data_IF_059617982750
#
_entry.id   IF_059617982750
#
_cell.length_a   1.000
_cell.length_b   1.000
_cell.length_c   1.000
_cell.angle_alpha   90.00
_cell.angle_beta   90.00
_cell.angle_gamma   90.00
#
_symmetry.space_group_name_H-M   'P 1'
#
loop_
_entity.id
_entity.type
_entity.pdbx_description
1 polymer ?
#
# COMPACT_ATOMS: atom_id res chain seq x y z
N UNK A 1 2.05 12.83 11.54
CA UNK A 1 0.51 12.17 11.15
C UNK A 1 -0.14 10.47 11.32
N UNK A 2 -0.80 10.50 11.62
CA UNK A 2 -0.99 8.72 11.62
C UNK A 2 -2.01 8.45 10.75
N UNK A 3 -1.75 7.05 10.28
CA UNK A 3 -2.59 6.35 9.14
C UNK A 3 -3.03 4.97 9.46
N UNK A 4 -4.14 4.33 9.27
CA UNK A 4 -4.37 3.13 9.69
C UNK A 4 -4.84 2.32 8.44
N UNK A 5 -5.09 1.41 7.41
CA UNK A 5 -5.10 1.12 6.19
C UNK A 5 -5.78 -0.28 6.98
N UNK A 6 -6.92 -0.74 6.29
CA UNK A 6 -7.63 -1.93 6.41
C UNK A 6 -8.18 -2.40 5.01
N UNK A 7 -7.45 -3.86 4.60
CA UNK A 7 -8.03 -4.10 3.20
C UNK A 7 -8.70 -5.76 3.59
N UNK A 8 -9.81 -5.81 2.90
CA UNK A 8 -10.47 -7.28 3.20
C UNK A 8 -11.42 -7.10 2.38
N UNK A 9 -11.21 -8.66 1.87
CA UNK A 9 -12.22 -9.16 0.78
C UNK A 9 -13.60 -9.56 0.97
N UNK A 10 -13.75 -9.42 2.10
CA UNK A 10 -15.20 -9.41 3.06
C UNK A 10 -16.27 -8.43 2.33
N UNK A 11 -15.48 -7.59 2.10
CA UNK A 11 -16.57 -5.78 1.71
C UNK A 11 -17.03 -6.10 0.38
N UNK A 12 -16.05 -7.15 -0.26
CA UNK A 12 -16.80 -8.05 -2.15
C UNK A 12 -17.77 -8.69 -1.70
N UNK A 13 -17.87 -9.28 -0.69
CA UNK A 13 -18.30 -10.97 -0.38
C UNK A 13 -17.70 -12.20 -0.76
N UNK A 14 -16.50 -11.81 -1.13
CA UNK A 14 -15.41 -13.27 -1.29
C UNK A 14 -14.78 -13.17 0.19
N UNK A 15 -13.95 -14.55 0.47
CA UNK A 15 -12.90 -14.77 1.89
C UNK A 15 -12.28 -15.88 1.00
N UNK A 16 -11.03 -15.13 0.01
CA UNK A 16 -10.42 -16.05 -0.83
C UNK A 16 -9.33 -15.06 -1.57
N UNK A 17 -8.46 -15.84 -1.59
CA UNK A 17 -7.11 -14.93 -2.26
C UNK A 17 -6.62 -13.71 -1.64
N UNK A 18 -6.51 -12.80 -1.97
CA UNK A 18 -5.82 -11.81 -0.58
C UNK A 18 -6.56 -10.86 0.49
N UNK A 19 -7.10 -12.31 1.33
CA UNK A 19 -8.25 -11.91 2.42
C UNK A 19 -7.88 -10.97 3.36
N UNK A 20 -7.13 -10.64 3.78
CA UNK A 20 -6.52 -9.37 4.76
C UNK A 20 -5.17 -8.90 4.24
N UNK A 21 -5.41 -7.30 4.54
CA UNK A 21 -4.11 -6.70 4.74
C UNK A 21 -4.34 -5.38 6.14
N UNK A 22 -3.75 -5.58 6.99
CA UNK A 22 -3.47 -4.58 7.69
C UNK A 22 -2.21 -3.33 7.63
N UNK A 23 -2.36 -2.08 7.71
CA UNK A 23 -0.95 -1.22 8.37
C UNK A 23 -1.36 -0.18 9.44
N UNK A 24 -0.78 0.14 10.05
CA UNK A 24 -0.20 1.29 10.59
C UNK A 24 1.01 1.97 10.06
N UNK A 25 0.75 3.18 9.55
CA UNK A 25 1.90 4.21 9.90
C UNK A 25 1.89 5.50 10.51
N UNK A 26 2.92 5.82 10.92
CA UNK A 26 3.63 7.42 11.52
C UNK A 26 4.09 8.31 10.41
N UNK A 27 3.90 9.04 10.04
CA UNK A 27 4.64 10.68 9.39
C UNK A 27 4.75 11.75 10.02
N UNK A 28 6.56 11.53 10.05
CA UNK A 28 6.83 12.82 10.49
C UNK A 28 6.08 14.30 10.71
N UNK A 29 6.62 15.24 10.92
CA UNK A 29 6.31 16.41 10.26
C UNK A 29 7.41 16.86 9.20
N UNK A 30 7.44 17.80 8.84
CA UNK A 30 8.41 18.29 7.57
C UNK A 30 9.59 18.32 8.19
N UNK A 31 11.07 18.12 8.10
CA UNK A 31 12.10 17.66 8.37
C UNK A 31 13.10 18.21 7.09
N UNK A 32 14.02 19.64 7.48
CA UNK A 32 14.84 19.88 6.30
C UNK A 32 15.51 19.50 5.34
N UNK A 33 15.82 18.37 6.17
CA UNK A 33 17.24 17.10 5.67
C UNK A 33 17.07 15.96 6.06
N UNK A 34 17.47 15.04 5.44
CA UNK A 34 17.30 13.48 5.77
C UNK A 34 18.31 12.87 7.02
N UNK A 35 19.54 14.07 6.06
CA UNK A 35 20.80 13.48 6.52
C UNK A 35 21.46 14.86 7.64
N UNK A 36 21.04 15.92 7.66
CA UNK A 36 21.49 16.76 8.13
C UNK A 36 20.73 17.36 9.22
N UNK A 37 18.96 17.23 9.22
CA UNK A 37 18.35 17.33 10.31
C UNK A 37 18.16 17.37 12.09
N UNK A 38 19.13 18.06 12.60
CA UNK A 38 19.53 17.68 14.11
C UNK A 38 17.80 17.39 14.72
N UNK A 39 16.57 17.40 14.29
CA UNK A 39 15.55 17.26 15.30
C UNK A 39 15.93 14.81 15.20
N UNK A 40 16.37 14.74 14.04
CA UNK A 40 16.48 13.47 14.21
C UNK A 40 17.52 12.99 14.46
N UNK A 41 17.41 11.40 15.05
CA UNK A 41 18.47 10.54 16.07
C UNK A 41 19.45 10.67 15.23
N UNK A 42 20.85 10.14 15.94
CA UNK A 42 21.90 10.23 15.04
C UNK A 42 21.92 9.41 14.57
N UNK A 43 21.37 8.07 14.81
CA UNK A 43 21.91 6.88 14.04
C UNK A 43 20.87 6.64 12.48
N UNK A 44 19.71 7.52 12.89
CA UNK A 44 18.91 7.90 11.87
C UNK A 44 19.47 8.14 10.69
N UNK A 45 20.19 9.72 10.90
CA UNK A 45 21.12 10.39 10.31
C UNK A 45 22.02 9.43 9.14
N UNK A 46 22.78 8.93 10.05
CA UNK A 46 23.98 7.59 9.93
C UNK A 46 22.75 6.34 8.65
N UNK A 47 21.90 6.33 9.19
CA UNK A 47 21.02 5.27 8.15
C UNK A 47 20.94 6.34 6.83
N UNK A 48 20.56 7.03 7.28
CA UNK A 48 20.10 7.75 6.06
C UNK A 48 21.13 8.80 5.01
N UNK A 49 22.26 8.95 5.73
CA UNK A 49 23.46 8.76 4.51
C UNK A 49 24.12 7.81 4.12
N UNK A 50 23.33 6.59 4.54
CA UNK A 50 23.92 5.31 3.72
C UNK A 50 22.56 5.24 2.38
N UNK A 51 21.53 5.51 2.82
CA UNK A 51 20.13 5.41 1.83
C UNK A 51 20.13 6.94 1.33
N UNK A 52 21.14 7.99 0.95
CA UNK A 52 21.51 9.29 0.76
C UNK A 52 21.29 9.40 -1.06
N UNK A 53 21.80 8.25 -1.84
CA UNK A 53 22.22 8.34 -3.09
C UNK A 53 20.88 7.54 -3.81
N UNK A 54 20.09 7.03 -2.83
CA UNK A 54 18.71 6.75 -3.35
C UNK A 54 17.23 7.79 -3.66
N UNK A 55 18.07 9.29 -3.26
CA UNK A 55 16.94 10.25 -3.46
C UNK A 55 16.78 11.26 -4.73
N UNK A 56 16.32 10.71 -5.60
CA UNK A 56 16.12 11.10 -6.99
C UNK A 56 15.89 12.93 -6.81
N UNK A 57 15.76 13.16 -6.00
CA UNK A 57 14.82 14.66 -5.93
C UNK A 57 15.97 15.93 -5.52
N UNK A 58 17.48 15.34 -4.60
CA UNK A 58 18.61 16.63 -4.44
C UNK A 58 18.66 17.34 -5.57
N UNK A 59 18.25 17.04 -6.88
CA UNK A 59 19.03 17.51 -7.82
C UNK A 59 18.37 18.72 -8.83
N UNK A 60 17.16 18.75 -8.77
CA UNK A 60 16.04 19.72 -9.83
C UNK A 60 14.93 20.24 -9.07
N UNK A 61 15.51 20.94 -8.24
CA UNK A 61 13.87 22.46 -7.78
C UNK A 61 13.89 23.72 -7.22
N UNK A 62 14.08 24.19 -8.28
CA UNK A 62 13.44 25.54 -7.52
C UNK A 62 11.99 25.66 -7.03
N UNK A 63 11.74 25.70 -5.49
CA UNK A 63 10.68 25.56 -5.13
C UNK A 63 10.63 24.54 -3.56
N UNK A 64 9.39 24.98 -2.49
CA UNK A 64 9.57 24.14 -1.34
C UNK A 64 8.87 22.83 -1.50
N UNK A 65 10.03 22.46 -0.83
CA UNK A 65 10.04 20.43 -1.14
C UNK A 65 10.35 20.25 0.70
N UNK A 66 8.95 19.44 0.31
CA UNK A 66 8.31 19.07 1.88
C UNK A 66 8.84 17.50 1.75
N UNK A 67 9.78 17.18 2.85
CA UNK A 67 10.89 15.89 3.10
C UNK A 67 10.05 15.01 4.42
N UNK A 68 9.57 13.90 4.49
CA UNK A 68 9.05 13.11 5.65
C UNK A 68 9.59 12.36 6.29
N UNK A 69 9.39 11.32 6.84
CA UNK A 69 9.64 9.94 7.05
C UNK A 69 8.46 9.61 7.71
N UNK A 70 8.86 8.04 7.06
CA UNK A 70 7.19 7.14 7.33
C UNK A 70 7.92 6.18 8.35
N UNK A 71 7.28 5.42 8.99
CA UNK A 71 7.68 4.16 9.83
C UNK A 71 6.10 3.11 10.00
N UNK A 72 6.29 2.30 9.27
CA UNK A 72 4.83 1.34 9.53
C UNK A 72 5.02 0.08 9.80
N UNK A 73 3.85 -0.36 10.55
CA UNK A 73 4.21 -1.91 10.53
C UNK A 73 2.65 -1.83 9.99
N UNK A 74 3.11 -3.75 9.35
CA UNK A 74 1.98 -3.96 8.24
C UNK A 74 2.23 -5.52 8.26
N UNK A 75 0.52 -6.22 8.13
CA UNK A 75 0.70 -7.67 7.80
C UNK A 75 -0.41 -7.73 6.89
N UNK A 76 -0.02 -8.41 5.93
CA UNK A 76 -0.78 -9.27 4.82
C UNK A 76 -0.87 -10.67 4.93
N UNK A 77 -1.80 -11.55 4.52
CA UNK A 77 -2.52 -12.76 4.50
C UNK A 77 -3.33 -13.31 3.14
N UNK A 78 -3.05 -14.00 2.53
CA UNK A 78 -3.39 -14.46 1.29
C UNK A 78 -3.57 -16.35 1.91
N UNK A 79 -4.81 -16.70 0.64
CA UNK A 79 -5.76 -18.11 1.49
C UNK A 79 -5.97 -18.43 0.13
N UNK A 80 -5.60 -19.70 -0.36
CA UNK A 80 -6.77 -20.28 -1.03
C UNK A 80 -7.70 -20.64 -1.15
N UNK A 81 -8.72 -20.82 -2.33
CA UNK A 81 -10.33 -20.51 -2.46
C UNK A 81 -11.04 -21.36 -1.38
N UNK A 82 -10.67 -22.67 -1.39
CA UNK A 82 -11.42 -24.32 -0.51
C UNK A 82 -10.86 -23.38 0.86
N UNK A 83 -11.78 -22.91 1.83
CA UNK A 83 -11.49 -23.26 3.57
C UNK A 83 -11.29 -24.24 3.97
N UNK A 84 -12.31 -25.43 3.61
CA UNK A 84 -12.32 -26.62 4.38
C UNK A 84 -11.26 -27.85 3.92
N UNK A 85 -10.78 -27.41 2.77
CA UNK A 85 -9.74 -28.48 2.42
C UNK A 85 -8.39 -28.39 3.56
N UNK A 86 -7.69 -29.73 3.71
CA UNK A 86 -6.70 -29.83 4.87
C UNK A 86 -4.95 -29.85 4.04
N UNK A 87 -5.45 -29.96 2.55
CA UNK A 87 -4.02 -30.92 2.04
C UNK A 87 -4.09 -29.81 1.03
N UNK A 88 -2.75 -29.22 0.67
CA UNK A 88 -2.05 -28.75 -0.55
C UNK A 88 -3.23 -28.94 -1.97
N UNK A 89 -3.49 -27.91 -2.61
CA UNK A 89 -3.79 -27.74 -4.06
C UNK A 89 -2.89 -26.79 -4.72
N UNK A 90 -2.91 -28.31 -5.79
CA UNK A 90 -1.50 -28.03 -6.48
C UNK A 90 -2.03 -26.35 -8.01
N UNK A 91 -3.59 -26.41 -8.01
CA UNK A 91 -3.57 -25.57 -8.52
C UNK A 91 -4.14 -24.32 -7.62
N UNK A 92 -4.27 -24.14 -6.95
CA UNK A 92 -4.33 -22.56 -6.50
C UNK A 92 -3.05 -22.45 -5.48
N UNK A 93 -3.36 -21.08 -4.94
CA UNK A 93 -2.06 -20.05 -4.36
C UNK A 93 -1.72 -20.80 -2.80
N UNK A 94 -0.92 -20.84 -2.07
CA UNK A 94 -0.15 -21.24 -1.08
C UNK A 94 -0.93 -20.52 -0.06
N UNK A 95 -0.94 -20.89 1.03
CA UNK A 95 -1.61 -19.71 2.31
C UNK A 95 -0.17 -19.23 2.62
N UNK A 96 -0.15 -18.16 3.10
CA UNK A 96 1.06 -16.86 3.07
C UNK A 96 0.63 -15.79 4.14
N UNK A 97 1.70 -15.93 5.16
CA UNK A 97 1.28 -14.55 5.96
C UNK A 97 3.28 -13.75 5.76
N UNK A 98 2.48 -12.10 6.00
CA UNK A 98 3.79 -11.69 5.71
C UNK A 98 3.59 -10.32 6.98
N UNK A 99 4.50 -10.29 8.23
CA UNK A 99 4.60 -9.36 9.23
C UNK A 99 5.83 -8.15 8.81
N UNK A 100 5.62 -7.13 8.70
CA UNK A 100 6.67 -6.08 8.29
C UNK A 100 6.62 -5.17 8.97
N UNK A 101 8.03 -4.31 9.51
CA UNK A 101 8.22 -2.59 9.71
C UNK A 101 8.74 -2.53 8.64
N UNK A 102 8.23 -1.26 7.87
CA UNK A 102 8.88 -0.68 7.30
C UNK A 102 9.34 1.22 7.49
N UNK A 103 10.49 1.68 6.47
CA UNK A 103 10.87 2.69 6.88
C UNK A 103 10.75 3.35 5.45
N UNK A 104 9.89 4.36 5.46
CA UNK A 104 10.28 5.17 3.72
C UNK A 104 10.54 6.54 4.00
N UNK A 105 10.86 7.34 2.81
CA UNK A 105 11.07 8.44 2.55
C UNK A 105 9.93 9.22 1.54
N UNK A 106 9.23 10.78 1.77
CA UNK A 106 8.60 10.71 0.77
C UNK A 106 9.35 12.02 0.47
N UNK A 107 9.68 12.93 -0.39
CA UNK A 107 9.96 14.10 -1.27
C UNK A 107 8.81 14.47 -1.67
N UNK A 108 8.42 15.96 -1.70
CA UNK A 108 7.31 16.22 -2.30
C UNK A 108 7.48 17.51 -2.79
N UNK A 109 6.83 18.03 -3.92
CA UNK A 109 7.00 19.40 -4.64
C UNK A 109 5.32 19.73 -4.66
N UNK A 110 4.79 20.84 -5.34
CA UNK A 110 3.30 20.91 -5.59
C UNK A 110 2.75 19.68 -6.61
N UNK A 111 2.98 19.70 -7.46
CA UNK A 111 2.79 18.60 -8.35
C UNK A 111 3.52 17.05 -8.71
N UNK A 112 4.91 16.71 -7.55
CA UNK A 112 5.54 15.35 -7.69
C UNK A 112 5.51 15.30 -6.19
N UNK A 113 5.59 13.95 -6.23
CA UNK A 113 5.72 13.40 -5.46
C UNK A 113 6.80 12.01 -5.16
N UNK A 114 7.75 11.84 -4.67
CA UNK A 114 8.42 10.64 -5.11
C UNK A 114 8.69 10.32 -3.40
N UNK A 115 8.61 8.50 -3.36
CA UNK A 115 8.38 7.78 -2.16
C UNK A 115 9.39 6.66 -2.47
N UNK A 116 10.44 6.30 -1.43
CA UNK A 116 11.05 5.04 -1.48
C UNK A 116 10.57 5.04 0.17
N UNK A 117 10.82 3.15 0.12
CA UNK A 117 10.26 2.66 1.12
C UNK A 117 10.92 1.01 1.63
N UNK A 118 11.51 0.73 2.60
CA UNK A 118 12.08 -0.39 2.82
C UNK A 118 11.57 -1.14 3.88
N UNK A 119 10.57 -2.55 3.58
CA UNK A 119 10.30 -3.36 4.60
C UNK A 119 10.90 -4.16 4.64
N UNK A 120 11.33 -4.76 5.70
CA UNK A 120 11.58 -5.95 6.64
C UNK A 120 10.55 -6.41 7.42
N UNK A 121 10.74 -7.95 7.70
CA UNK A 121 10.00 -8.68 7.94
C UNK A 121 10.16 -10.28 7.87
N UNK A 122 8.95 -11.10 8.12
CA UNK A 122 8.88 -12.47 8.15
C UNK A 122 7.74 -12.92 7.18
N UNK A 123 7.99 -13.53 6.15
CA UNK A 123 6.99 -14.74 5.62
C UNK A 123 6.61 -15.95 6.71
N UNK A 124 5.65 -16.48 6.25
CA UNK A 124 5.48 -17.81 7.15
C UNK A 124 4.49 -17.53 8.59
N UNK A 125 4.35 -18.80 9.05
CA UNK A 125 3.93 -19.13 10.98
C UNK A 125 4.37 -18.12 11.32
N UNK A 126 5.99 -17.44 11.78
CA UNK A 126 5.99 -16.43 12.30
C UNK A 126 5.38 -15.04 12.05
N UNK A 127 4.70 -14.93 11.14
CA UNK A 127 4.09 -13.98 10.77
C UNK A 127 2.60 -13.63 11.02
N UNK A 128 2.35 -15.00 11.56
CA UNK A 128 1.12 -14.75 13.13
C UNK A 128 -0.43 -14.40 11.83
N UNK A 129 -0.48 -14.98 10.59
CA UNK A 129 -1.66 -14.76 9.90
C UNK A 129 -2.64 -15.47 9.84
N UNK A 130 -2.29 -17.09 10.33
CA UNK A 130 -3.59 -17.80 10.81
C UNK A 130 -4.08 -17.23 12.06
N UNK A 131 -3.59 -16.85 12.69
CA UNK A 131 -3.79 -16.44 14.17
C UNK A 131 -4.85 -15.17 14.40
N UNK A 132 -4.23 -14.30 13.57
CA UNK A 132 -5.10 -13.07 13.21
C UNK A 132 -6.68 -13.30 12.31
N UNK A 133 -6.50 -14.53 11.57
CA UNK A 133 -7.57 -14.72 10.61
C UNK A 133 -8.32 -15.70 11.73
N UNK A 134 -8.18 -16.25 12.52
CA UNK A 134 -9.19 -17.32 13.48
C UNK A 134 -9.43 -16.03 14.40
N UNK A 135 -9.04 -14.76 14.94
CA UNK A 135 -9.66 -14.22 15.76
C UNK A 135 -10.48 -13.23 15.28
N UNK A 136 -10.40 -13.16 13.92
CA UNK A 136 -11.71 -12.28 12.87
C UNK A 136 -12.85 -13.24 12.75
N UNK A 137 -12.20 -14.19 12.33
CA UNK A 137 -13.32 -15.70 12.03
C UNK A 137 -14.34 -15.84 13.86
N UNK A 138 -13.56 -15.67 14.50
CA UNK A 138 -14.22 -16.40 15.89
C UNK A 138 -14.93 -14.90 16.31
N UNK A 139 -14.53 -13.63 16.17
CA UNK A 139 -15.44 -12.71 16.66
C UNK A 139 -16.41 -12.47 15.51
N UNK A 140 -16.68 -12.83 14.50
CA UNK A 140 -17.83 -12.95 13.23
C UNK A 140 -18.19 -13.94 13.09
N UNK A 141 -18.47 -14.89 13.77
CA UNK A 141 -18.95 -16.27 13.86
C UNK A 141 -18.87 -16.95 12.43
N UNK A 142 -17.49 -17.14 11.87
CA UNK A 142 -17.26 -17.64 10.54
C UNK A 142 -16.52 -18.51 10.74
N UNK A 143 -16.77 -19.40 9.44
CA UNK A 143 -15.71 -20.71 9.57
C UNK A 143 -14.73 -20.35 9.67
N UNK A 144 -13.48 -21.17 10.35
CA UNK A 144 -11.85 -21.07 9.86
C UNK A 144 -11.67 -21.49 8.49
N UNK A 145 -10.07 -21.67 8.46
CA UNK A 145 -9.87 -22.00 7.65
C UNK A 145 -8.66 -23.08 7.94
N UNK A 146 -8.71 -24.31 7.18
CA UNK A 146 -8.52 -25.51 7.83
C UNK A 146 -7.00 -25.85 6.91
N UNK A 147 -6.59 -24.93 6.36
CA UNK A 147 -5.51 -25.00 5.38
C UNK A 147 -4.22 -24.89 6.05
N UNK A 148 -3.91 -23.87 7.03
CA UNK A 148 -2.85 -23.45 7.54
C UNK A 148 -1.71 -24.45 7.67
N UNK A 149 -1.83 -25.47 8.00
CA UNK A 149 -0.59 -26.70 8.43
C UNK A 149 0.22 -26.21 7.09
N UNK A 150 -0.31 -26.39 5.59
CA UNK A 150 0.42 -25.75 4.83
C UNK A 150 0.97 -24.73 4.05
N UNK A 151 1.29 -23.63 4.94
CA UNK A 151 1.78 -22.24 4.50
C UNK A 151 2.73 -22.96 4.35
N UNK A 152 3.39 -21.21 3.55
CA UNK A 152 4.74 -21.02 3.27
C UNK A 152 5.50 -20.70 4.66
N UNK A 153 7.22 -21.63 4.57
CA UNK A 153 7.76 -21.57 5.68
C UNK A 153 8.22 -20.39 6.40
N UNK A 154 8.90 -20.22 7.19
CA UNK A 154 9.54 -19.40 7.68
C UNK A 154 10.40 -18.38 6.72
N UNK A 155 10.54 -17.65 6.38
CA UNK A 155 11.65 -16.83 5.52
C UNK A 155 11.72 -15.38 6.32
N UNK A 156 13.04 -14.81 5.83
CA UNK A 156 13.23 -12.94 6.37
C UNK A 156 12.92 -12.60 4.88
N UNK A 157 11.90 -11.96 4.70
CA UNK A 157 11.18 -11.06 3.67
C UNK A 157 12.12 -9.47 4.00
N UNK A 158 12.31 -9.05 2.57
CA UNK A 158 13.28 -7.80 2.82
C UNK A 158 12.65 -7.33 0.86
N UNK A 159 11.94 -5.98 1.17
CA UNK A 159 10.94 -5.56 -0.17
C UNK A 159 11.57 -3.99 0.04
N UNK A 160 12.30 -3.27 -1.17
CA UNK A 160 12.30 -1.99 -1.54
C UNK A 160 11.49 -1.33 -2.40
N UNK A 161 11.34 0.15 -1.97
CA UNK A 161 10.30 0.16 -2.98
C UNK A 161 9.89 1.76 -3.60
N UNK A 162 10.41 1.94 -4.71
CA UNK A 162 10.08 3.06 -5.32
C UNK A 162 8.78 3.61 -5.68
N UNK A 163 8.19 4.77 -5.57
CA UNK A 163 6.98 5.25 -6.80
C UNK A 163 7.14 6.93 -6.52
N UNK A 164 6.91 7.21 -8.00
CA UNK A 164 6.89 8.71 -8.33
C UNK A 164 5.65 8.84 -8.99
N UNK A 165 5.05 9.78 -8.80
CA UNK A 165 3.50 10.33 -8.55
C UNK A 165 4.05 12.37 -9.08
N UNK A 166 2.99 12.27 -10.58
CA UNK A 166 2.99 13.61 -11.24
C UNK A 166 1.82 13.74 -11.00
N UNK A 167 1.21 14.76 -10.25
CA UNK A 167 -0.05 15.58 -11.08
C UNK A 167 -0.26 16.14 -11.98
N UNK A 168 -0.86 15.87 -13.26
CA UNK A 168 -0.63 16.26 -14.47
C UNK A 168 -1.62 17.34 -15.08
N UNK A 169 -2.31 17.57 -14.12
CA UNK A 169 -3.32 18.99 -14.29
C UNK A 169 -4.28 18.80 -13.16
N UNK A 170 -4.49 20.10 -12.36
CA UNK A 170 -5.97 20.35 -11.61
C UNK A 170 -6.54 21.33 -11.52
N UNK A 171 -8.09 21.44 -11.81
CA UNK A 171 -8.61 22.59 -12.68
C UNK A 171 -9.82 22.85 -11.62
N UNK A 172 -10.13 23.61 -11.04
CA UNK A 172 -11.37 24.61 -10.44
C UNK A 172 -12.46 24.74 -11.75
N UNK A 173 -13.45 23.57 -11.50
CA UNK A 173 -14.55 23.79 -12.29
C UNK A 173 -15.37 25.16 -12.46
N UNK A 174 -15.99 25.12 -10.83
CA UNK A 174 -16.49 26.77 -10.30
C UNK A 174 -16.11 26.02 -8.79
N UNK A 175 -16.42 27.42 -7.76
CA UNK A 175 -15.85 27.55 -6.52
C UNK A 175 -16.32 26.54 -5.78
N UNK A 176 -14.58 25.53 -5.49
CA UNK A 176 -15.03 24.58 -3.83
C UNK A 176 -15.25 24.16 -5.25
N UNK A 177 -15.60 23.57 -6.45
CA UNK A 177 -15.55 22.24 -7.21
C UNK A 177 -14.22 21.80 -7.92
N UNK A 178 -12.95 20.64 -7.80
CA UNK A 178 -12.17 20.34 -8.56
C UNK A 178 -12.18 19.46 -8.79
N UNK A 179 -11.15 19.28 -9.79
CA UNK A 179 -10.85 17.91 -10.54
C UNK A 179 -9.06 17.66 -10.92
N UNK A 180 -8.81 16.60 -10.67
CA UNK A 180 -7.13 16.69 -11.26
C UNK A 180 -6.93 14.82 -11.26
N UNK A 181 -5.44 14.81 -12.08
CA UNK A 181 -5.13 13.40 -12.46
C UNK A 181 -4.01 13.34 -12.48
N UNK A 182 -3.69 12.43 -11.38
CA UNK A 182 -2.51 12.08 -11.03
C UNK A 182 -1.86 10.98 -11.56
N UNK A 183 -0.70 10.76 -12.29
CA UNK A 183 0.44 9.56 -13.38
C UNK A 183 1.23 8.82 -12.03
N UNK A 184 1.28 8.18 -11.96
CA UNK A 184 2.30 7.08 -11.27
C UNK A 184 3.11 6.38 -11.84
N UNK A 185 4.42 5.26 -11.42
CA UNK A 185 5.07 4.71 -12.23
C UNK A 185 6.00 4.37 -10.76
N UNK A 186 6.65 2.90 -10.97
CA UNK A 186 7.57 2.76 -10.12
C UNK A 186 7.62 1.13 -10.34
N UNK A 187 8.40 0.56 -8.74
CA UNK A 187 8.33 -0.51 -8.87
C UNK A 187 8.98 -1.33 -7.49
N UNK A 188 9.00 -2.56 -7.43
CA UNK A 188 9.25 -3.26 -6.07
C UNK A 188 10.64 -3.72 -6.32
N UNK A 189 11.75 -4.19 -5.54
CA UNK A 189 12.66 -5.47 -5.89
C UNK A 189 12.73 -5.84 -4.66
N UNK A 190 13.16 -7.18 -4.63
CA UNK A 190 13.40 -8.01 -3.06
C UNK A 190 12.84 -9.42 -3.13
N UNK A 191 12.94 -10.22 -2.17
CA UNK A 191 12.56 -11.69 -1.89
C UNK A 191 10.83 -11.63 -1.95
N UNK A 192 10.64 -10.76 -1.38
CA UNK A 192 8.84 -10.93 -1.00
C UNK A 192 8.22 -10.42 -2.50
N UNK A 193 8.79 -9.54 -3.25
CA UNK A 193 7.98 -8.96 -4.45
C UNK A 193 8.99 -8.46 -5.06
N UNK A 194 8.81 -8.64 -6.52
CA UNK A 194 10.01 -7.74 -7.57
C UNK A 194 8.54 -7.43 -8.91
N UNK A 195 8.44 -6.16 -9.16
CA UNK A 195 7.11 -6.05 -10.29
C UNK A 195 7.99 -4.57 -10.77
N UNK A 196 7.23 -4.32 -11.49
CA UNK A 196 7.41 -2.93 -12.27
C UNK A 196 5.71 -2.09 -11.90
N UNK A 197 5.44 -1.01 -11.83
CA UNK A 197 3.90 -0.71 -11.91
C UNK A 197 3.97 0.49 -12.60
N UNK A 198 2.66 1.00 -13.37
CA UNK A 198 2.40 2.45 -13.69
C UNK A 198 0.96 2.41 -13.68
N UNK A 199 0.59 3.29 -13.76
CA UNK A 199 -1.28 3.61 -13.94
C UNK A 199 -1.32 4.92 -13.72
N UNK A 200 -3.23 5.63 -12.74
CA UNK A 200 -3.43 6.69 -12.85
C UNK A 200 -4.53 6.98 -12.20
N UNK A 201 -4.69 8.15 -11.35
CA UNK A 201 -6.41 8.32 -10.88
C UNK A 201 -6.60 9.52 -11.35
N UNK A 202 -7.95 9.54 -11.65
CA UNK A 202 -8.66 10.88 -11.86
C UNK A 202 -9.63 11.07 -10.26
N UNK A 203 -9.38 12.14 -9.91
CA UNK A 203 -10.44 12.51 -8.78
C UNK A 203 -11.32 13.57 -9.20
N UNK A 204 -12.44 13.89 -8.66
CA UNK A 204 -13.45 14.59 -8.45
C UNK A 204 -14.39 14.95 -7.36
N UNK A 205 -14.32 16.70 -7.08
CA UNK A 205 -15.28 16.79 -5.85
C UNK A 205 -14.99 18.36 -5.27
N UNK A 206 -15.42 18.02 -4.18
CA UNK A 206 -15.27 19.76 -3.37
C UNK A 206 -14.05 19.41 -2.54
N UNK A 207 -13.41 20.93 -2.45
CA UNK A 207 -12.35 21.32 -1.65
C UNK A 207 -11.56 19.90 -1.92
N UNK A 208 -10.75 19.28 -3.23
CA UNK A 208 -9.85 18.34 -2.85
C UNK A 208 -8.75 18.87 -2.46
N UNK A 209 -8.27 17.75 -1.46
CA UNK A 209 -7.14 17.82 -0.38
C UNK A 209 -5.91 17.85 -1.86
N UNK A 210 -4.92 18.70 -1.42
CA UNK A 210 -3.62 18.40 -2.11
C UNK A 210 -2.93 17.68 -2.07
N UNK A 211 -3.10 16.52 -1.56
CA UNK A 211 -2.73 15.05 -1.39
C UNK A 211 -2.36 14.51 -2.80
N UNK A 212 -1.26 13.44 -2.92
CA UNK A 212 -1.46 12.43 -4.25
C UNK A 212 -2.17 11.33 -4.82
N UNK A 213 -3.76 11.17 -4.11
CA UNK A 213 -4.63 10.17 -3.94
C UNK A 213 -4.55 9.39 -2.90
N UNK A 214 -5.83 8.47 -3.49
CA UNK A 214 -5.86 7.46 -2.92
C UNK A 214 -5.76 6.04 -3.21
N UNK A 215 -4.91 5.04 -2.77
CA UNK A 215 -5.09 3.91 -3.36
C UNK A 215 -5.10 3.00 -2.34
N UNK A 216 -5.03 1.59 -2.97
CA UNK A 216 -5.02 -0.06 -2.14
C UNK A 216 -3.61 0.26 -1.38
N UNK A 217 -3.98 -0.42 -0.36
CA UNK A 217 -2.64 -0.68 0.42
C UNK A 217 -1.21 -1.16 -0.09
N UNK A 218 -0.79 -0.75 -0.45
CA UNK A 218 0.77 -0.97 -1.00
C UNK A 218 2.07 -0.39 -0.69
N UNK A 219 2.84 -0.77 -0.06
CA UNK A 219 4.23 0.18 0.11
C UNK A 219 4.19 1.37 -0.21
N UNK A 220 4.96 2.34 -0.21
CA UNK A 220 5.23 3.41 -0.92
C UNK A 220 3.88 4.30 -1.62
N UNK A 221 2.65 3.61 -1.72
CA UNK A 221 1.17 3.63 -2.31
C UNK A 221 0.72 5.00 -2.20
N UNK A 222 0.69 5.20 -0.03
CA UNK A 222 -0.48 6.49 0.32
C UNK A 222 0.19 6.37 1.45
N UNK A 223 0.86 7.22 1.61
CA UNK A 223 1.19 7.43 2.78
C UNK A 223 1.40 9.73 2.47
N UNK A 224 0.77 9.98 1.28
CA UNK A 224 0.52 11.47 1.04
C UNK A 224 -0.63 11.94 1.95
N UNK A 225 0.69 13.03 3.02
CA UNK A 225 -0.19 14.38 4.18
C UNK A 225 -0.89 15.25 3.22
N UNK A 226 -2.56 15.38 3.56
CA UNK A 226 -2.97 16.41 2.78
C UNK A 226 -2.47 17.58 3.35
N UNK A 227 -1.72 18.57 2.28
CA UNK A 227 -1.74 19.90 2.21
C UNK A 227 -3.02 21.11 2.83
N UNK A 228 -2.83 21.77 3.95
CA UNK A 228 -4.01 22.57 3.76
C UNK A 228 -4.24 23.14 2.98
N UNK A 229 -5.32 23.55 2.02
CA UNK A 229 -5.60 24.14 0.50
C UNK A 229 -4.94 25.75 1.16
N UNK A 230 -5.62 26.46 2.22
CA UNK A 230 -5.61 27.43 2.43
C UNK A 230 -4.34 27.87 3.80
N UNK A 231 -3.21 28.55 3.84
CA UNK A 231 -2.39 28.71 4.63
C UNK A 231 -2.97 28.73 6.32
N UNK A 232 -3.86 28.86 6.80
CA UNK A 232 -3.95 29.19 7.80
C UNK A 232 -4.68 28.37 8.52
N UNK A 233 -3.76 26.43 8.63
CA UNK A 233 -4.02 25.60 9.36
C UNK A 233 -5.26 24.46 9.29
N UNK A 234 -6.39 25.10 8.51
CA UNK A 234 -7.20 24.77 8.87
C UNK A 234 -7.87 24.13 7.48
N UNK A 235 -8.48 22.60 7.37
CA UNK A 235 -8.87 21.78 6.35
C UNK A 235 -10.28 22.02 6.32
N UNK A 236 -10.69 22.91 5.45
CA UNK A 236 -12.46 22.92 5.09
C UNK A 236 -12.47 21.49 4.82
N UNK A 237 -14.01 20.94 5.47
CA UNK A 237 -14.33 20.23 5.10
C UNK A 237 -14.81 19.72 3.58
N UNK A 238 -14.00 19.03 2.91
CA UNK A 238 -14.10 18.40 1.59
C UNK A 238 -14.31 16.79 1.36
N UNK A 239 -14.72 16.59 0.25
CA UNK A 239 -15.48 14.85 -0.14
C UNK A 239 -14.87 15.10 -1.72
N UNK A 240 -14.47 13.99 -2.38
CA UNK A 240 -14.33 13.61 -3.85
C UNK A 240 -14.90 12.01 -3.76
N UNK A 241 -14.74 11.89 -5.50
CA UNK A 241 -14.90 10.75 -5.96
C UNK A 241 -13.80 10.21 -6.90
N UNK A 242 -13.33 9.39 -6.80
CA UNK A 242 -11.79 8.93 -7.85
C UNK A 242 -11.75 7.53 -8.09
N UNK A 243 -11.30 7.43 -9.60
CA UNK A 243 -11.48 5.69 -10.61
C UNK A 243 -9.77 6.40 -10.44
N UNK A 244 -9.43 4.94 -10.55
CA UNK A 244 -7.65 4.56 -10.89
C UNK A 244 -7.67 3.39 -11.48
N UNK A 245 -6.56 3.38 -12.27
CA UNK A 245 -6.09 1.62 -12.28
C UNK A 245 -4.39 1.98 -12.44
N UNK A 246 -4.36 0.34 -11.97
CA UNK A 246 -2.89 0.31 -11.72
C UNK A 246 -2.56 -1.31 -12.31
N UNK A 247 -0.99 -1.09 -13.41
CA UNK A 247 -0.64 -2.24 -14.58
C UNK A 247 0.43 -2.66 -13.56
N UNK A 248 0.61 -3.93 -13.53
CA UNK A 248 2.23 -4.55 -13.01
C UNK A 248 2.93 -5.44 -14.19
N UNK A 249 3.82 -5.17 -13.90
CA UNK A 249 4.82 -6.25 -14.37
C UNK A 249 5.26 -7.22 -13.40
N UNK A 250 4.61 -8.50 -13.23
CA UNK A 250 5.20 -9.44 -11.36
C UNK A 250 6.41 -10.31 -12.29
N UNK A 251 7.70 -10.02 -11.39
CA UNK A 251 9.04 -10.75 -11.76
C UNK A 251 9.17 -12.03 -10.72
N UNK A 252 8.60 -12.01 -9.40
CA UNK A 252 8.60 -12.33 -8.26
C UNK A 252 8.14 -11.86 -7.42
N UNK A 253 6.94 -12.85 -6.88
CA UNK A 253 5.93 -12.62 -6.13
C UNK A 253 6.06 -14.29 -4.76
N UNK A 254 6.15 -13.88 -3.81
CA UNK A 254 6.98 -14.74 -3.00
C UNK A 254 5.42 -15.71 -2.56
N UNK A 255 4.18 -14.99 -2.47
CA UNK A 255 2.83 -15.21 -2.53
C UNK A 255 1.89 -16.44 -3.50
N UNK A 256 3.10 -16.09 -4.39
CA UNK A 256 2.57 -17.16 -5.91
C UNK A 256 3.60 -18.09 -6.04
N UNK A 257 5.19 -17.66 -6.59
CA UNK A 257 5.87 -18.54 -6.46
C UNK A 257 6.90 -19.80 -4.83
N UNK A 258 6.15 -19.43 -4.04
CA UNK A 258 6.59 -19.59 -3.44
C UNK A 258 8.12 -19.49 -2.37
N UNK A 259 8.47 -19.60 -1.70
CA UNK A 259 9.38 -19.82 -0.84
C UNK A 259 10.83 -19.43 -1.98
N UNK A 260 11.50 -18.14 -1.43
CA UNK A 260 12.60 -17.81 -2.71
C UNK A 260 13.72 -18.77 -2.10
N UNK A 261 14.25 -19.32 -0.85
CA UNK A 261 15.42 -20.20 -0.44
C UNK A 261 15.29 -21.59 -0.19
N UNK A 262 13.93 -21.78 -0.01
CA UNK A 262 13.40 -23.95 0.14
C UNK A 262 12.56 -23.82 -1.13
N UNK A 263 12.39 -25.27 -1.02
CA UNK A 263 11.02 -26.04 -1.83
C UNK A 263 9.85 -25.85 -0.99
N UNK A 264 8.83 -25.48 -1.99
CA UNK A 264 7.56 -24.96 -1.19
C UNK A 264 6.39 -25.07 -2.27
N UNK A 265 5.38 -24.96 -1.71
CA UNK A 265 4.02 -24.61 -2.86
C UNK A 265 4.38 -23.36 -3.40
N UNK A 266 3.87 -23.44 -5.07
CA UNK A 266 3.55 -22.63 -5.44
C UNK A 266 2.68 -22.82 -6.97
N UNK A 267 2.27 -21.52 -7.73
CA UNK A 267 1.52 -21.48 -8.64
C UNK A 267 2.27 -20.97 -9.94
N UNK A 268 1.87 -20.95 -11.18
CA UNK A 268 2.00 -20.82 -12.25
C UNK A 268 1.58 -19.32 -12.37
N UNK A 269 2.16 -18.14 -11.86
CA UNK A 269 1.66 -16.86 -11.74
C UNK A 269 1.56 -16.09 -13.63
N UNK A 270 0.66 -15.09 -13.14
CA UNK A 270 0.69 -14.15 -14.27
C UNK A 270 1.42 -12.87 -14.80
N UNK A 271 2.20 -12.88 -15.35
CA UNK A 271 3.25 -11.49 -15.50
C UNK A 271 2.69 -10.28 -15.33
N UNK A 272 1.73 -10.31 -16.20
CA UNK A 272 0.42 -9.08 -16.40
C UNK A 272 -0.55 -9.11 -14.87
N UNK A 273 -0.71 -8.28 -14.49
CA UNK A 273 -1.68 -8.05 -13.31
C UNK A 273 -2.27 -6.72 -13.54
N UNK A 274 -3.72 -6.07 -13.36
CA UNK A 274 -4.16 -4.67 -13.59
C UNK A 274 -5.32 -5.02 -12.52
N UNK A 275 -4.93 -3.85 -11.55
CA UNK A 275 -6.24 -2.90 -10.52
C UNK A 275 -6.97 -2.11 -11.37
N UNK A 276 -8.36 -1.85 -11.32
CA UNK A 276 -9.71 -1.01 -11.36
C UNK A 276 -9.83 -0.95 -9.78
N UNK A 277 -10.08 0.59 -9.21
CA UNK A 277 -10.42 1.07 -8.44
C UNK A 277 -11.37 2.10 -8.47
N UNK A 278 -12.68 2.08 -7.55
CA UNK A 278 -13.43 3.25 -7.47
C UNK A 278 -13.54 2.99 -5.86
N UNK A 279 -13.75 4.59 -5.46
CA UNK A 279 -13.64 4.96 -4.43
C UNK A 279 -13.76 6.35 -4.46
N UNK A 280 -14.23 6.78 -3.20
CA UNK A 280 -14.61 8.41 -1.92
C UNK A 280 -13.76 8.86 -0.94
N UNK A 281 -13.35 9.44 -0.82
CA UNK A 281 -12.66 10.03 0.62
C UNK A 281 -13.58 11.18 0.49
N UNK A 282 -13.15 11.51 2.07
CA UNK A 282 -13.84 12.81 3.08
C UNK A 282 -12.48 13.12 3.70
N UNK A 283 -12.93 14.67 3.93
CA UNK A 283 -11.73 14.93 4.84
C UNK A 283 -12.63 16.20 5.96
N UNK A 284 -12.56 15.94 7.08
CA UNK A 284 -13.06 17.14 7.58
C UNK A 284 -11.72 17.58 8.84
N UNK A 285 -11.53 18.87 9.09
CA UNK A 285 -10.14 19.18 10.12
C UNK A 285 -8.68 18.33 10.05
N UNK A 286 -8.20 17.37 10.89
CA UNK A 286 -7.00 16.54 11.03
C UNK A 286 -8.24 15.31 10.58
N UNK A 287 -9.21 14.94 10.08
CA UNK A 287 -9.30 13.68 9.66
C UNK A 287 -9.34 13.30 7.99
N UNK A 288 -8.86 12.18 7.95
CA UNK A 288 -9.81 11.86 6.79
C UNK A 288 -9.99 10.41 6.50
N UNK A 289 -10.96 9.71 5.84
CA UNK A 289 -11.48 8.73 5.86
C UNK A 289 -11.59 8.76 4.00
N UNK A 290 -11.32 7.02 4.09
CA UNK A 290 -11.38 6.94 2.25
C UNK A 290 -11.84 5.08 2.03
N UNK A 291 -12.42 4.67 1.11
CA UNK A 291 -12.94 4.04 0.98
C UNK A 291 -13.06 3.43 -0.97
N UNK A 292 -12.37 2.38 -1.13
CA UNK A 292 -12.35 1.84 -2.28
C UNK A 292 -13.04 0.21 -2.51
N UNK A 293 -13.48 0.07 -3.38
CA UNK A 293 -13.52 -1.31 -4.27
C UNK A 293 -12.57 -1.28 -5.21
N UNK A 294 -12.07 -2.51 -5.27
CA UNK A 294 -10.68 -2.69 -6.43
C UNK A 294 -10.80 -4.25 -6.79
N UNK A 295 -10.83 -4.12 -8.35
CA UNK A 295 -10.90 -5.19 -9.15
C UNK A 295 -9.62 -5.79 -9.61
N UNK A 296 -9.46 -6.70 -9.58
CA UNK A 296 -8.10 -7.43 -9.85
C UNK A 296 -8.17 -8.30 -10.64
N UNK A 297 -7.18 -8.51 -11.77
CA UNK A 297 -7.06 -9.02 -13.03
C UNK A 297 -6.80 -10.76 -11.67
N UNK A 298 -7.03 -11.86 -12.85
CA UNK A 298 -6.17 -12.93 -12.31
C UNK A 298 -4.88 -13.17 -11.82
N UNK A 299 -4.34 -13.88 -10.69
CA UNK A 299 -2.87 -13.44 -10.78
C UNK A 299 -2.05 -14.49 -10.98
N UNK A 300 -2.48 -15.85 -11.03
CA UNK A 300 -1.84 -17.27 -11.65
C UNK A 300 -3.10 -17.95 -12.47
N UNK A 301 -2.22 -19.03 -13.13
CA UNK A 301 -3.55 -19.91 -13.89
C UNK A 301 -4.37 -20.72 -13.01
N UNK A 302 -4.79 -21.03 -13.12
CA UNK A 302 -6.02 -21.45 -12.80
C UNK A 302 -7.03 -21.51 -11.25
N UNK A 303 -6.51 -19.40 -11.29
CA UNK A 303 -7.66 -18.69 -10.47
C UNK A 303 -8.96 -18.94 -10.83
N UNK A 304 -9.59 -19.21 -10.36
CA UNK A 304 -11.14 -18.74 -10.29
C UNK A 304 -11.61 -17.00 -10.40
N UNK A 305 -11.78 -17.14 -11.97
CA UNK A 305 -12.49 -15.72 -11.51
C UNK A 305 -11.04 -14.64 -12.01
N UNK A 306 -11.83 -13.40 -11.68
CA UNK A 306 -11.33 -11.90 -10.80
C UNK A 306 -11.54 -11.78 -9.26
N UNK A 307 -10.44 -11.31 -8.79
CA UNK A 307 -10.55 -10.92 -7.29
C UNK A 307 -11.02 -9.66 -7.35
N UNK A 308 -12.02 -9.45 -5.68
CA UNK A 308 -12.42 -8.11 -5.60
C UNK A 308 -12.25 -8.18 -4.10
N UNK A 309 -11.43 -6.95 -3.33
CA UNK A 309 -11.84 -6.35 -1.91
C UNK A 309 -11.79 -4.99 -1.95
N UNK A 310 -12.31 -4.62 -0.78
CA UNK A 310 -12.51 -3.07 -0.08
C UNK A 310 -10.74 -3.04 0.34
N UNK A 311 -10.83 -1.26 0.36
CA UNK A 311 -9.64 -1.03 1.64
C UNK A 311 -10.67 0.11 1.76
N UNK A 312 -10.65 0.54 3.36
CA UNK A 312 -10.62 1.22 3.86
C UNK A 312 -9.38 2.23 4.79
N UNK A 313 -9.36 3.51 4.46
CA UNK A 313 -8.05 4.71 4.91
C UNK A 313 -8.63 5.14 5.92
N UNK A 314 -7.99 5.53 7.32
CA UNK A 314 -8.35 6.21 8.60
C UNK A 314 -6.88 7.21 8.52
N UNK A 315 -7.03 8.67 8.27
CA UNK A 315 -5.86 9.45 8.63
C UNK A 315 -6.30 10.14 9.48
N UNK A 316 -5.11 10.58 10.14
CA UNK A 316 -5.31 11.98 11.29
C UNK A 316 -3.92 12.37 11.58
N UNK A 317 -4.32 14.06 11.32
CA UNK A 317 -3.02 14.42 11.08
C UNK A 317 -2.95 15.11 12.56
N UNK A 318 -1.45 15.23 13.28
CA UNK A 318 -1.47 15.79 14.52
C UNK A 318 -0.91 17.23 14.55
#
# INVERSE_FOLDING_TARGET
MLNLFFENDLFSRTDQQYTNGVRASWVSPDIDSFVDDESLPLWMRNANRFLSPLDPVSYDHEGEVSRRMIFSLGQKMFTPDDRERTTIDPNDRPYAGWLYLGMGYHTRSLDRLNSFEVNVGVVGPAALAKQAQDFVHDVRDIERFNGWDNQLGNELGLQFVYEHKNRVFRHVIIPGWQQDFIVHGGGSFGNVATYLNTGGQYRFGHNLPGDFGTSALRPGGDNSVPMPINGNGSNPFGFHGFVSLDGRLVLHDIFLDGNTFRDSHSVEKRHLTGDLSLGFATHFDRWKISYANIWRTKQFRGQNGTHSYGSLGLSYSL
#
